data_IF_225935203395
#
_entry.id   IF_225935203395
#
_cell.length_a   1.000
_cell.length_b   1.000
_cell.length_c   1.000
_cell.angle_alpha   90.00
_cell.angle_beta   90.00
_cell.angle_gamma   90.00
#
_symmetry.space_group_name_H-M   'P 1'
#
loop_
_entity.id
_entity.type
_entity.pdbx_description
1 polymer ?
#
# COMPACT_ATOMS: atom_id res chain seq x y z
N UNK A 1 2.37 -8.67 -28.11
CA UNK A 1 1.48 -8.68 -27.59
C UNK A 1 2.09 -7.92 -26.08
N UNK A 2 1.44 -6.70 -25.45
CA UNK A 2 2.13 -6.30 -24.29
C UNK A 2 1.16 -6.93 -23.24
N UNK A 3 1.52 -7.18 -21.78
CA UNK A 3 0.85 -7.67 -20.98
C UNK A 3 0.66 -6.44 -20.08
N UNK A 4 -0.62 -5.64 -19.38
CA UNK A 4 -0.52 -5.29 -18.60
C UNK A 4 -0.89 -6.01 -16.99
N UNK A 5 -0.25 -6.03 -16.54
CA UNK A 5 -0.58 -7.05 -14.92
C UNK A 5 -1.74 -6.21 -13.69
N UNK A 6 -2.86 -6.01 -13.76
CA UNK A 6 -3.33 -5.28 -12.52
C UNK A 6 -2.46 -5.76 -11.53
N UNK A 7 -2.31 -5.01 -10.38
CA UNK A 7 -2.05 -5.72 -9.29
C UNK A 7 -3.17 -5.18 -8.21
N UNK A 8 -4.93 -5.88 -8.69
CA UNK A 8 -5.50 -5.29 -8.15
C UNK A 8 -5.82 -6.42 -7.21
N UNK A 9 -5.92 -6.03 -6.25
CA UNK A 9 -6.15 -6.98 -5.03
C UNK A 9 -7.73 -6.83 -5.78
N UNK A 10 -8.42 -7.60 -6.44
CA UNK A 10 -10.30 -7.79 -6.67
C UNK A 10 -10.59 -9.27 -7.14
N UNK A 11 -9.90 -10.00 -7.57
CA UNK A 11 -10.46 -11.24 -7.66
C UNK A 11 -10.65 -12.30 -6.59
N UNK A 12 -10.19 -11.57 -5.24
CA UNK A 12 -11.04 -12.39 -4.13
C UNK A 12 -11.48 -11.13 -3.38
N UNK A 13 -11.78 -10.36 -3.58
CA UNK A 13 -12.16 -9.22 -2.89
C UNK A 13 -13.30 -8.73 -1.91
N UNK A 14 -14.41 -9.30 -3.15
CA UNK A 14 -15.53 -9.15 -2.06
C UNK A 14 -16.27 -9.77 -0.68
N UNK A 15 -15.23 -11.44 -1.08
CA UNK A 15 -15.30 -12.24 0.24
C UNK A 15 -13.82 -11.11 1.37
N UNK A 16 -13.00 -11.33 0.77
CA UNK A 16 -12.09 -10.37 1.98
C UNK A 16 -12.66 -9.34 2.64
N UNK A 17 -12.87 -8.57 1.58
CA UNK A 17 -13.48 -7.16 1.75
C UNK A 17 -14.35 -7.25 2.74
N UNK A 18 -15.45 -8.36 2.69
CA UNK A 18 -16.50 -8.39 4.09
C UNK A 18 -16.40 -8.79 4.78
N UNK A 19 -14.99 -9.90 4.75
CA UNK A 19 -14.60 -10.47 5.99
C UNK A 19 -13.32 -9.02 6.49
N UNK A 20 -12.74 -8.09 6.19
CA UNK A 20 -12.29 -7.10 6.60
C UNK A 20 -13.11 -6.39 7.24
N UNK A 21 -14.52 -5.56 6.38
CA UNK A 21 -15.56 -4.81 7.06
C UNK A 21 -15.96 -5.65 8.36
N UNK A 22 -16.23 -7.35 8.27
CA UNK A 22 -17.21 -8.02 9.61
C UNK A 22 -15.91 -7.39 10.39
N UNK A 23 -14.66 -8.03 10.55
CA UNK A 23 -13.40 -7.71 11.41
C UNK A 23 -13.25 -6.31 11.70
N UNK A 24 -13.27 -5.05 10.72
CA UNK A 24 -13.61 -3.84 11.61
C UNK A 24 -14.47 -3.90 12.52
N UNK A 25 -16.04 -4.10 11.71
CA UNK A 25 -17.35 -4.19 12.90
C UNK A 25 -16.80 -4.63 13.97
N UNK A 26 -16.24 -5.73 14.09
CA UNK A 26 -16.28 -6.27 15.90
C UNK A 26 -15.52 -6.35 16.48
N UNK A 27 -14.56 -5.61 15.76
CA UNK A 27 -13.46 -4.50 16.39
C UNK A 27 -13.95 -3.42 17.29
N UNK A 28 -14.57 -2.63 16.70
CA UNK A 28 -15.44 -1.34 16.81
C UNK A 28 -16.05 -1.72 17.63
N UNK A 29 -17.21 -2.74 17.15
CA UNK A 29 -18.29 -3.07 18.98
C UNK A 29 -17.23 -4.06 20.37
N UNK A 30 -15.93 -4.38 20.27
CA UNK A 30 -15.09 -4.66 21.18
C UNK A 30 -14.37 -3.57 21.99
N UNK A 31 -14.08 -2.61 21.30
CA UNK A 31 -13.77 -0.96 21.79
C UNK A 31 -14.98 -0.58 22.24
N UNK A 32 -16.09 -0.11 21.87
CA UNK A 32 -16.88 0.42 22.45
C UNK A 32 -17.03 -0.53 23.71
N UNK A 33 -17.60 -1.45 23.81
CA UNK A 33 -17.70 -2.95 24.95
C UNK A 33 -16.90 -2.46 26.26
N UNK A 34 -15.51 -2.17 25.45
CA UNK A 34 -14.39 -2.14 26.40
C UNK A 34 -14.29 -0.86 27.18
N UNK A 35 -14.92 0.38 26.16
CA UNK A 35 -14.77 1.84 27.41
C UNK A 35 -15.89 2.48 27.81
N UNK A 36 -17.29 1.41 27.17
CA UNK A 36 -17.93 2.18 27.76
C UNK A 36 -18.28 1.88 29.43
N UNK A 37 -18.61 0.73 29.70
CA UNK A 37 -18.28 0.18 31.39
C UNK A 37 -17.26 0.93 32.41
N UNK A 38 -16.15 1.12 31.74
CA UNK A 38 -14.75 2.06 32.96
C UNK A 38 -15.62 3.37 32.78
N UNK A 39 -15.66 4.34 31.89
CA UNK A 39 -16.30 5.65 32.02
C UNK A 39 -17.55 5.85 32.76
N UNK A 40 -18.45 4.75 32.76
CA UNK A 40 -19.75 4.50 33.60
C UNK A 40 -19.56 5.07 34.64
N UNK A 41 -18.46 3.12 35.04
CA UNK A 41 -17.86 3.59 36.36
C UNK A 41 -17.35 4.59 37.08
N UNK A 42 -16.08 5.81 36.09
CA UNK A 42 -15.41 6.71 36.79
C UNK A 42 -16.54 7.27 37.01
N UNK A 43 -17.84 7.56 36.39
CA UNK A 43 -18.73 8.76 36.49
C UNK A 43 -19.63 8.76 37.66
N UNK A 44 -19.60 7.14 38.25
CA UNK A 44 -20.73 6.93 39.44
C UNK A 44 -19.92 6.89 40.55
N UNK A 45 -18.68 6.51 40.77
CA UNK A 45 -17.50 6.21 41.97
C UNK A 45 -16.20 6.18 41.89
N UNK A 46 -15.68 7.29 42.56
CA UNK A 46 -14.51 7.33 42.70
C UNK A 46 -13.43 6.96 43.38
N UNK A 47 -13.93 6.01 44.18
CA UNK A 47 -12.98 4.81 45.07
C UNK A 47 -12.52 3.86 44.73
N UNK A 48 -12.94 3.00 43.59
CA UNK A 48 -12.41 1.90 43.37
C UNK A 48 -11.13 1.89 41.78
N UNK A 49 -10.13 2.63 42.56
CA UNK A 49 -9.03 2.66 41.48
C UNK A 49 -8.62 1.18 41.22
N UNK A 50 -9.25 0.13 41.92
CA UNK A 50 -8.77 -1.83 41.60
C UNK A 50 -9.66 -1.74 40.22
N UNK A 51 -11.25 -1.10 40.03
CA UNK A 51 -12.24 -1.81 39.40
C UNK A 51 -11.84 -0.47 37.61
N UNK A 52 -11.28 0.51 38.12
CA UNK A 52 -10.97 1.74 36.86
C UNK A 52 -9.69 1.03 35.88
N UNK A 53 -8.56 0.13 36.98
CA UNK A 53 -7.39 -0.45 36.43
C UNK A 53 -7.67 -1.49 35.88
N UNK A 54 -8.88 -2.61 36.13
CA UNK A 54 -9.36 -3.11 35.06
C UNK A 54 -10.22 -3.00 33.70
N UNK A 55 -10.44 -2.14 33.88
CA UNK A 55 -11.39 -1.50 32.75
C UNK A 55 -10.43 -1.05 32.16
N UNK A 56 -9.68 -0.31 32.39
CA UNK A 56 -8.46 0.04 31.21
C UNK A 56 -7.39 -0.89 30.77
N UNK A 57 -7.07 -1.63 31.32
CA UNK A 57 -6.53 -3.45 31.04
C UNK A 57 -7.31 -3.61 30.31
N UNK A 58 -9.12 -3.99 30.26
CA UNK A 58 -9.74 -4.95 29.35
C UNK A 58 -10.31 -3.83 27.97
N UNK A 59 -9.68 -2.39 28.05
CA UNK A 59 -10.14 -1.54 26.52
C UNK A 59 -8.53 -1.76 26.01
N UNK A 60 -7.29 -1.83 26.75
CA UNK A 60 -5.79 -1.99 26.27
C UNK A 60 -5.88 -2.84 25.48
N UNK A 61 -6.56 -4.50 25.37
CA UNK A 61 -6.53 -5.73 25.32
C UNK A 61 -7.40 -5.90 23.86
N UNK A 62 -8.92 -5.08 24.27
CA UNK A 62 -9.68 -5.02 23.29
C UNK A 62 -9.27 -3.95 22.05
N UNK A 63 -8.24 -3.19 22.46
CA UNK A 63 -7.43 -2.61 21.49
C UNK A 63 -6.72 -3.20 20.64
N UNK A 64 -5.91 -3.68 21.32
CA UNK A 64 -4.66 -4.68 20.89
C UNK A 64 -5.08 -5.55 19.97
N UNK A 65 -6.45 -6.60 20.55
CA UNK A 65 -7.18 -8.04 19.82
C UNK A 65 -7.42 -7.08 18.55
N UNK A 66 -8.11 -5.66 18.62
CA UNK A 66 -8.67 -5.29 17.33
C UNK A 66 -7.62 -4.89 16.25
N UNK A 67 -6.86 -4.56 16.54
CA UNK A 67 -5.73 -4.50 15.87
C UNK A 67 -4.67 -5.56 15.52
N UNK A 68 -4.60 -6.15 16.32
CA UNK A 68 -4.47 -7.83 15.83
C UNK A 68 -5.05 -8.13 14.71
N UNK A 69 -6.84 -8.12 14.76
CA UNK A 69 -7.71 -9.10 14.23
C UNK A 69 -7.55 -7.85 12.89
N UNK A 70 -7.48 -6.74 12.98
CA UNK A 70 -7.18 -6.02 11.12
C UNK A 70 -5.77 -6.26 10.61
N UNK A 71 -4.90 -7.24 11.54
CA UNK A 71 -3.86 -7.27 10.87
C UNK A 71 -4.13 -9.20 10.58
N UNK A 72 -4.76 -9.91 11.21
CA UNK A 72 -5.26 -11.19 10.85
C UNK A 72 -4.79 -11.90 9.22
N UNK A 73 -5.86 -10.49 7.82
CA UNK A 73 -5.27 -10.82 6.28
C UNK A 73 -4.42 -10.68 6.31
N UNK A 74 -3.11 -10.30 7.20
CA UNK A 74 -1.77 -9.90 6.97
C UNK A 74 -0.91 -10.85 7.37
N UNK A 75 -1.64 -11.97 8.83
CA UNK A 75 -1.06 -12.86 9.27
C UNK A 75 -0.67 -14.02 8.82
N UNK A 76 -1.15 -14.68 7.23
CA UNK A 76 -0.44 -15.75 7.05
C UNK A 76 0.17 -15.51 6.80
N UNK A 77 1.32 -16.32 7.21
CA UNK A 77 2.93 -16.15 7.27
C UNK A 77 3.13 -16.84 6.34
N UNK A 78 3.14 -17.38 5.19
CA UNK A 78 2.89 -17.91 4.17
C UNK A 78 2.60 -17.44 2.67
N UNK A 79 1.90 -16.28 3.02
CA UNK A 79 1.56 -15.27 1.60
C UNK A 79 2.10 -13.95 2.02
N UNK A 80 3.86 -14.22 1.41
CA UNK A 80 3.75 -12.76 1.00
C UNK A 80 2.94 -12.53 -0.33
N UNK A 81 2.19 -11.22 -0.17
CA UNK A 81 0.97 -10.51 -0.90
C UNK A 81 1.45 -10.42 -2.28
N UNK A 82 2.96 -10.42 -2.46
CA UNK A 82 3.59 -10.89 -3.96
C UNK A 82 3.39 -11.86 -4.63
N UNK A 83 3.31 -12.82 -4.31
CA UNK A 83 3.56 -14.27 -4.26
C UNK A 83 3.16 -14.74 -5.63
N UNK A 84 1.74 -14.78 -5.59
CA UNK A 84 1.03 -15.17 -6.40
C UNK A 84 0.99 -13.91 -8.05
N UNK A 85 1.39 -12.84 -7.35
CA UNK A 85 1.67 -11.76 -8.81
C UNK A 85 3.43 -11.89 -9.75
N UNK A 86 4.23 -12.85 -8.85
CA UNK A 86 5.61 -13.33 -9.37
C UNK A 86 4.77 -14.83 -10.26
N UNK A 87 4.25 -15.46 -9.58
CA UNK A 87 3.74 -16.99 -10.34
C UNK A 87 2.96 -16.67 -11.58
N UNK A 88 2.32 -15.71 -11.69
CA UNK A 88 1.35 -15.44 -12.83
C UNK A 88 2.41 -14.34 -13.86
N UNK A 89 3.60 -14.01 -13.29
CA UNK A 89 4.85 -13.39 -14.08
C UNK A 89 5.53 -14.37 -15.01
N UNK A 90 5.76 -15.26 -13.81
CA UNK A 90 6.70 -16.26 -14.33
C UNK A 90 6.07 -17.22 -15.36
N UNK A 91 4.72 -17.62 -15.17
CA UNK A 91 3.57 -18.21 -16.10
C UNK A 91 3.93 -17.17 -17.56
N UNK A 92 3.74 -16.07 -17.73
CA UNK A 92 3.47 -15.55 -19.04
C UNK A 92 5.10 -15.83 -19.60
N UNK A 93 5.86 -15.38 -19.31
CA UNK A 93 6.99 -15.34 -19.52
C UNK A 93 7.26 -17.24 -20.25
N UNK A 94 7.06 -17.79 -18.87
CA UNK A 94 7.22 -19.63 -19.49
C UNK A 94 6.26 -19.36 -21.01
N UNK A 95 5.53 -19.13 -20.78
CA UNK A 95 4.52 -18.91 -22.41
C UNK A 95 5.00 -18.09 -23.44
N UNK A 96 5.76 -17.80 -23.02
CA UNK A 96 7.12 -17.06 -24.10
C UNK A 96 6.72 -15.23 -24.28
N UNK A 97 6.02 -14.94 -23.47
CA UNK A 97 5.83 -13.49 -23.07
C UNK A 97 6.93 -12.88 -23.12
N UNK A 98 7.74 -12.03 -23.30
CA UNK A 98 9.09 -10.96 -22.90
C UNK A 98 8.64 -10.23 -22.36
N UNK A 99 10.22 -10.39 -21.27
CA UNK A 99 9.78 -9.71 -19.73
C UNK A 99 9.72 -7.98 -20.32
N UNK A 100 10.40 -7.76 -21.06
CA UNK A 100 9.84 -6.03 -21.26
C UNK A 100 8.77 -5.88 -22.19
N UNK A 101 7.46 -6.61 -22.38
CA UNK A 101 6.27 -6.49 -22.12
C UNK A 101 5.62 -6.45 -21.44
N UNK A 102 6.00 -6.95 -20.59
CA UNK A 102 5.48 -6.70 -18.76
C UNK A 102 5.52 -5.33 -18.35
N UNK A 103 4.05 -4.66 -17.89
CA UNK A 103 4.52 -3.47 -17.42
C UNK A 103 3.67 -3.74 -15.69
N UNK A 104 3.65 -3.46 -14.45
CA UNK A 104 3.48 -3.38 -13.58
C UNK A 104 2.43 -2.53 -13.36
N UNK A 105 1.29 -2.52 -12.67
CA UNK A 105 0.51 -1.24 -12.29
C UNK A 105 0.01 -1.73 -10.91
N UNK A 106 0.19 -0.78 -10.20
CA UNK A 106 0.02 -0.81 -8.85
C UNK A 106 -0.69 0.63 -7.91
N UNK A 107 -1.72 0.28 -7.33
CA UNK A 107 -2.72 1.74 -6.76
C UNK A 107 -2.73 1.39 -5.60
N UNK A 108 -2.55 2.56 -4.57
CA UNK A 108 -3.15 2.40 -3.43
C UNK A 108 -1.86 1.08 -2.84
N UNK A 109 -2.52 0.68 -1.98
CA UNK A 109 -1.42 -0.35 -1.11
C UNK A 109 -1.11 -1.78 -2.48
N UNK A 110 -1.34 -1.76 -3.81
CA UNK A 110 -1.14 -2.41 -4.86
C UNK A 110 0.36 -2.14 -5.71
N UNK A 111 0.25 -0.88 -5.09
CA UNK A 111 1.86 0.41 -5.34
C UNK A 111 2.86 -0.51 -4.57
N UNK A 112 2.85 -0.91 -3.36
CA UNK A 112 3.95 -2.10 -2.12
C UNK A 112 4.02 -3.12 -2.65
N UNK A 113 2.98 -4.33 -3.51
CA UNK A 113 3.01 -5.42 -3.66
C UNK A 113 3.39 -5.52 -5.09
N UNK A 114 3.10 -4.11 -6.45
CA UNK A 114 3.72 -3.62 -7.30
C UNK A 114 5.65 -3.54 -6.75
N UNK A 115 6.20 -2.49 -5.95
CA UNK A 115 7.08 -2.54 -5.98
C UNK A 115 8.05 -3.88 -5.58
N UNK A 116 7.27 -4.90 -4.76
CA UNK A 116 8.59 -5.94 -4.18
C UNK A 116 8.32 -7.06 -5.49
N UNK A 117 7.19 -7.10 -6.56
CA UNK A 117 7.53 -7.19 -7.85
C UNK A 117 8.44 -7.32 -8.51
N UNK A 118 8.47 -6.05 -8.78
CA UNK A 118 9.72 -5.14 -9.56
C UNK A 118 10.91 -5.53 -9.22
N UNK A 119 11.32 -5.59 -7.72
CA UNK A 119 12.48 -5.90 -6.64
C UNK A 119 13.01 -7.27 -6.91
N UNK A 120 12.30 -8.55 -6.39
CA UNK A 120 11.88 -9.83 -7.63
C UNK A 120 12.33 -10.19 -8.62
N UNK A 121 12.19 -9.26 -9.53
CA UNK A 121 12.86 -9.57 -11.07
C UNK A 121 13.64 -8.91 -10.94
N UNK A 122 14.03 -7.75 -10.99
CA UNK A 122 15.01 -7.21 -10.84
C UNK A 122 16.55 -7.64 -10.53
N UNK A 123 16.12 -8.71 -9.07
CA UNK A 123 17.43 -9.20 -8.32
C UNK A 123 17.45 -10.86 -9.23
N UNK A 124 16.71 -10.92 -10.07
CA UNK A 124 17.53 -12.61 -11.06
C UNK A 124 17.65 -11.51 -12.42
N UNK A 125 17.98 -10.40 -12.76
CA UNK A 125 18.10 -10.19 -13.69
C UNK A 125 17.13 -9.76 -14.88
N UNK A 126 15.80 -10.06 -14.34
CA UNK A 126 15.08 -9.77 -15.05
C UNK A 126 14.78 -8.25 -15.60
N UNK A 127 13.99 -7.91 -16.67
CA UNK A 127 14.00 -6.80 -17.20
C UNK A 127 12.46 -6.44 -17.45
N UNK A 128 11.80 -5.70 -16.48
CA UNK A 128 10.27 -5.93 -16.98
C UNK A 128 10.38 -4.33 -17.76
N UNK A 129 9.26 -4.32 -17.90
CA UNK A 129 9.02 -3.06 -19.22
C UNK A 129 8.81 -1.60 -18.66
N UNK A 130 7.71 -1.85 -17.23
CA UNK A 130 8.02 -0.58 -17.25
C UNK A 130 6.72 -0.52 -15.52
N UNK A 131 6.99 0.04 -14.91
CA UNK A 131 6.08 0.45 -13.72
C UNK A 131 5.34 1.47 -13.21
N UNK A 132 4.08 1.59 -12.77
CA UNK A 132 3.27 2.30 -12.92
C UNK A 132 2.88 2.52 -11.75
N UNK A 133 2.53 3.60 -10.61
CA UNK A 133 1.85 3.71 -9.46
C UNK A 133 1.25 4.77 -9.57
N UNK A 134 -0.23 4.61 -9.09
CA UNK A 134 -1.22 5.60 -8.30
C UNK A 134 -1.60 5.75 -7.32
N UNK A 135 -1.44 6.90 -6.80
CA UNK A 135 -1.96 7.22 -5.84
C UNK A 135 -1.42 6.72 -4.08
N UNK A 136 -0.32 6.47 -4.33
CA UNK A 136 0.24 5.15 -3.50
C UNK A 136 1.50 5.40 -2.87
N UNK A 137 1.70 5.35 -1.55
CA UNK A 137 2.16 5.41 -0.69
C UNK A 137 3.97 5.42 -0.39
N UNK A 138 4.80 6.10 -0.18
CA UNK A 138 6.13 5.92 -0.21
C UNK A 138 6.71 4.80 1.21
N UNK A 139 5.89 4.61 1.80
CA UNK A 139 6.12 3.92 2.67
C UNK A 139 4.75 3.52 3.59
N UNK A 140 4.90 2.07 4.19
CA UNK A 140 3.81 1.75 5.01
C UNK A 140 3.56 2.71 5.95
N UNK A 141 4.62 2.59 6.81
CA UNK A 141 4.92 3.31 7.93
C UNK A 141 4.61 4.78 8.34
N UNK A 142 5.20 5.53 7.04
CA UNK A 142 4.67 6.91 6.61
C UNK A 142 3.58 6.95 6.40
N UNK A 143 2.56 6.22 5.74
CA UNK A 143 1.04 5.91 4.96
C UNK A 143 0.60 5.95 6.69
N UNK A 144 1.11 4.97 7.86
CA UNK A 144 -0.51 5.00 9.00
C UNK A 144 0.04 6.02 9.36
N UNK A 145 1.06 7.14 9.63
CA UNK A 145 1.58 8.09 10.70
C UNK A 145 0.61 9.37 10.54
N UNK A 146 0.18 8.95 8.26
CA UNK A 146 -0.28 10.54 8.02
C UNK A 146 -1.94 9.93 7.49
N UNK A 147 -2.37 8.54 7.50
CA UNK A 147 -3.66 8.33 7.46
C UNK A 147 -4.45 8.46 8.02
N UNK A 148 -6.08 9.17 7.55
CA UNK A 148 -7.21 10.04 8.27
C UNK A 148 -7.88 9.08 9.50
N UNK A 149 -7.77 7.50 9.16
CA UNK A 149 -8.07 6.84 10.03
C UNK A 149 -8.16 6.90 11.84
N UNK A 150 -9.19 7.09 12.91
CA UNK A 150 -8.74 7.03 13.96
C UNK A 150 -8.46 5.82 14.79
N UNK A 151 -8.56 4.69 13.77
CA UNK A 151 -7.59 3.38 14.31
C UNK A 151 -6.11 3.53 14.00
N UNK A 152 -5.26 3.99 12.75
CA UNK A 152 -3.97 4.35 12.65
C UNK A 152 -3.40 4.97 13.79
N UNK A 153 -4.11 6.08 13.69
CA UNK A 153 -4.07 7.04 15.35
C UNK A 153 -2.94 6.65 16.33
N UNK A 154 -4.19 5.11 16.59
CA UNK A 154 -3.62 4.74 17.92
C UNK A 154 -1.89 3.86 17.64
N UNK A 155 -2.10 3.42 16.47
CA UNK A 155 -0.47 2.55 15.32
C UNK A 155 0.60 4.37 15.44
N UNK A 156 -0.07 5.30 15.15
CA UNK A 156 0.90 6.49 14.98
C UNK A 156 1.39 7.10 16.28
N UNK A 157 0.88 6.50 17.72
CA UNK A 157 1.76 7.48 18.96
C UNK A 157 2.98 6.03 19.43
N UNK A 158 2.87 5.14 18.54
CA UNK A 158 3.75 3.71 19.02
C UNK A 158 5.10 4.60 18.51
N UNK A 159 6.16 4.35 19.22
CA UNK A 159 7.56 4.33 18.97
C UNK A 159 8.18 3.92 17.80
N UNK A 160 8.60 4.62 16.70
CA UNK A 160 8.97 4.20 15.79
C UNK A 160 9.46 2.83 15.55
N UNK A 161 10.33 2.65 16.41
CA UNK A 161 11.21 1.41 16.44
C UNK A 161 10.44 0.13 16.80
N UNK A 162 9.00 0.54 17.62
CA UNK A 162 8.02 -0.73 18.10
C UNK A 162 7.37 -0.98 16.65
N UNK A 163 7.08 0.14 16.51
CA UNK A 163 6.19 0.17 15.17
C UNK A 163 6.67 -0.88 13.54
N UNK A 164 8.28 -0.36 13.65
CA UNK A 164 9.06 -1.08 12.23
C UNK A 164 8.83 -2.27 12.46
N UNK A 165 9.09 -2.95 13.74
CA UNK A 165 9.36 -4.22 14.42
C UNK A 165 7.67 -5.48 14.14
N UNK A 166 6.84 -4.45 14.69
CA UNK A 166 5.89 -4.93 14.54
C UNK A 166 5.08 -4.85 12.99
N UNK A 167 5.36 -4.25 11.81
CA UNK A 167 5.38 -4.35 10.76
C UNK A 167 6.15 -5.35 10.19
N UNK A 168 7.39 -5.63 10.52
CA UNK A 168 8.11 -6.49 9.87
C UNK A 168 7.82 -7.99 10.81
N UNK A 169 7.89 -8.26 12.03
CA UNK A 169 6.69 -9.19 12.20
C UNK A 169 5.63 -10.15 11.61
N UNK A 170 4.77 -8.98 10.71
CA UNK A 170 3.33 -9.45 9.79
C UNK A 170 4.09 -8.97 8.82
N UNK A 171 5.28 -9.21 8.06
CA UNK A 171 5.98 -8.79 6.52
C UNK A 171 5.15 -8.06 6.28
N UNK A 172 4.98 -6.67 6.67
CA UNK A 172 4.05 -5.11 6.11
C UNK A 172 5.02 -4.00 6.17
N UNK A 173 6.55 -3.99 5.72
CA UNK A 173 7.33 -3.02 6.21
C UNK A 173 7.66 -2.90 4.82
N UNK A 174 6.83 -2.29 4.38
CA UNK A 174 6.87 -1.81 2.64
C UNK A 174 7.76 -0.57 2.88
N UNK A 175 8.67 -0.36 2.09
CA UNK A 175 9.24 0.56 1.15
C UNK A 175 9.36 1.26 0.05
N UNK A 176 8.77 1.50 -0.29
CA UNK A 176 8.68 1.83 -2.20
C UNK A 176 9.88 2.44 -2.30
N UNK A 177 9.89 3.60 -1.90
CA UNK A 177 11.04 4.59 -1.80
C UNK A 177 12.57 3.94 -1.77
N UNK A 178 12.77 3.55 -0.68
CA UNK A 178 14.22 2.59 -0.44
C UNK A 178 14.09 1.29 -1.43
N UNK A 179 13.34 0.54 -1.59
CA UNK A 179 13.00 -0.41 -2.39
C UNK A 179 13.34 0.43 -4.05
N UNK A 180 12.67 1.36 -4.46
CA UNK A 180 13.29 1.73 -6.04
C UNK A 180 14.69 2.56 -5.90
N UNK A 181 14.91 2.89 -4.84
CA UNK A 181 16.49 3.52 -4.47
C UNK A 181 17.84 2.81 -4.79
N UNK A 182 16.99 1.79 -4.23
CA UNK A 182 18.17 0.36 -3.74
C UNK A 182 18.00 -0.56 -4.97
N UNK A 183 17.09 -0.53 -5.98
CA UNK A 183 17.08 -1.45 -7.25
C UNK A 183 18.52 -0.97 -7.89
N UNK A 184 19.51 -1.95 -8.00
CA UNK A 184 20.81 -1.79 -9.35
C UNK A 184 20.11 -2.46 -10.04
N UNK A 185 20.82 -2.08 -11.29
CA UNK A 185 20.84 -1.97 -12.53
C UNK A 185 19.52 -2.09 -13.24
N UNK A 186 18.33 -1.78 -13.02
CA UNK A 186 17.13 -1.20 -13.65
C UNK A 186 17.43 -0.06 -14.55
N UNK A 187 16.85 -0.38 -15.70
CA UNK A 187 16.68 1.23 -16.38
C UNK A 187 15.04 0.81 -16.64
N UNK A 188 14.06 0.40 -16.00
CA UNK A 188 12.65 0.21 -16.15
C UNK A 188 12.42 1.48 -15.45
N UNK A 189 10.87 1.55 -16.75
CA UNK A 189 10.50 2.89 -16.94
C UNK A 189 9.47 3.15 -15.59
N UNK A 190 9.55 4.57 -14.53
CA UNK A 190 8.73 4.50 -13.58
C UNK A 190 7.87 5.73 -13.86
N UNK A 191 6.56 5.40 -13.91
CA UNK A 191 5.59 6.44 -13.62
C UNK A 191 4.73 6.50 -12.35
N UNK A 192 5.07 7.70 -11.84
CA UNK A 192 4.04 8.13 -10.95
C UNK A 192 2.87 9.12 -11.15
N UNK A 193 1.44 8.56 -10.65
CA UNK A 193 0.78 9.39 -10.81
C UNK A 193 -0.03 9.68 -9.82
N UNK A 194 -0.15 10.54 -9.06
CA UNK A 194 -0.93 10.97 -7.58
C UNK A 194 -1.94 11.85 -7.50
N UNK A 195 -2.95 12.35 -6.93
CA UNK A 195 -4.13 13.06 -6.69
C UNK A 195 -3.54 14.19 -5.78
N UNK A 196 -3.02 15.77 -5.71
CA UNK A 196 -2.88 16.84 -4.46
C UNK A 196 -4.01 16.36 -3.24
N UNK A 197 -5.54 16.01 -3.85
CA UNK A 197 -6.03 15.94 -2.52
C UNK A 197 -6.57 14.80 -2.36
N UNK A 198 -5.93 13.54 -2.51
CA UNK A 198 -5.94 12.38 -1.45
C UNK A 198 -6.16 12.36 -0.13
N UNK A 199 -7.21 12.10 -0.11
CA UNK A 199 -7.83 12.41 1.77
C UNK A 199 -7.01 10.82 2.29
N UNK A 200 -7.02 9.90 1.65
CA UNK A 200 -6.79 8.36 1.92
C UNK A 200 -5.35 8.17 2.04
N UNK A 201 -4.19 8.63 0.91
CA UNK A 201 -3.12 8.72 0.70
C UNK A 201 -2.89 10.58 0.79
N UNK A 202 -2.64 10.95 2.18
CA UNK A 202 -2.39 12.14 2.15
C UNK A 202 -0.89 12.78 1.64
N UNK A 203 -0.56 13.95 1.45
CA UNK A 203 0.37 14.42 0.13
C UNK A 203 2.25 13.89 0.68
N UNK A 204 1.89 14.56 2.49
CA UNK A 204 3.02 13.69 3.01
C UNK A 204 3.44 12.02 3.33
N UNK A 205 2.61 11.51 2.82
CA UNK A 205 2.79 10.09 2.76
C UNK A 205 2.57 9.76 0.98
N UNK A 206 2.38 10.42 0.10
CA UNK A 206 2.60 9.70 -0.86
C UNK A 206 4.32 9.58 -1.55
N UNK A 207 4.39 8.76 -2.51
CA UNK A 207 5.40 7.85 -2.73
C UNK A 207 6.14 9.52 -3.62
N UNK A 208 5.37 10.32 -4.35
CA UNK A 208 5.75 11.40 -5.12
C UNK A 208 6.68 12.53 -4.25
N UNK A 209 6.19 12.72 -2.69
CA UNK A 209 6.59 13.91 -1.79
C UNK A 209 8.07 12.81 -1.46
N UNK A 210 8.31 11.55 -1.20
CA UNK A 210 9.54 11.11 -0.60
C UNK A 210 11.20 10.86 -2.04
N UNK A 211 10.22 11.10 -3.26
CA UNK A 211 11.31 11.22 -4.38
C UNK A 211 11.18 12.79 -5.05
N UNK A 212 10.73 13.50 -4.80
CA UNK A 212 10.73 14.79 -5.87
C UNK A 212 11.74 15.48 -5.73
N UNK A 213 12.78 14.91 -5.00
CA UNK A 213 14.39 15.27 -5.40
C UNK A 213 15.29 14.40 -5.74
N UNK A 214 14.88 13.53 -6.32
CA UNK A 214 15.47 12.38 -6.93
C UNK A 214 15.03 12.24 -8.56
N UNK A 215 16.03 13.19 -9.65
CA UNK A 215 15.60 13.71 -11.14
C UNK A 215 15.87 12.18 -11.84
N UNK A 216 16.93 11.24 -11.16
CA UNK A 216 17.24 9.78 -11.77
C UNK A 216 16.74 8.98 -10.47
N UNK A 217 16.08 8.01 -9.94
CA UNK A 217 16.17 7.19 -8.89
C UNK A 217 17.33 6.04 -9.50
N UNK A 218 18.16 6.06 -9.18
CA UNK A 218 19.15 5.11 -9.57
C UNK A 218 19.43 4.84 -11.27
N UNK A 219 19.22 5.88 -12.02
CA UNK A 219 19.41 5.73 -13.56
C UNK A 219 17.97 5.46 -13.94
N UNK A 220 16.95 5.72 -13.31
CA UNK A 220 15.84 4.95 -14.54
C UNK A 220 14.74 6.61 -14.18
N UNK A 221 13.86 6.48 -15.90
CA UNK A 221 13.88 7.50 -16.12
C UNK A 221 12.03 7.54 -15.08
N UNK A 222 12.14 8.54 -14.08
CA UNK A 222 11.04 8.94 -14.04
C UNK A 222 10.10 9.85 -14.55
N UNK A 223 8.74 9.34 -14.38
CA UNK A 223 7.95 10.56 -14.58
C UNK A 223 6.75 10.83 -13.84
N UNK A 224 6.48 11.87 -13.55
CA UNK A 224 5.81 12.30 -12.26
C UNK A 224 4.42 13.53 -12.77
N UNK A 225 3.50 12.57 -12.25
CA UNK A 225 2.01 13.54 -12.51
C UNK A 225 1.24 13.68 -11.19
N UNK A 226 1.75 14.71 -10.61
CA UNK A 226 1.49 14.94 -9.60
C UNK A 226 0.08 16.67 -9.47
N UNK A 227 -0.13 17.38 -10.56
CA UNK A 227 -0.60 18.54 -10.61
C UNK A 227 -2.37 18.04 -11.49
N UNK A 228 -2.89 16.49 -11.28
CA UNK A 228 -3.77 15.84 -11.46
C UNK A 228 -5.03 16.75 -10.55
N UNK A 229 -5.49 17.85 -11.31
CA UNK A 229 -6.73 18.44 -10.78
C UNK A 229 -8.27 17.69 -11.34
N UNK A 230 -8.30 16.80 -11.33
CA UNK A 230 -9.68 15.95 -11.43
C UNK A 230 -10.83 16.30 -10.29
N UNK A 231 -11.69 17.02 -11.48
CA UNK A 231 -12.81 16.99 -10.51
C UNK A 231 -14.08 15.53 -10.49
N UNK A 232 -13.78 15.25 -9.06
CA UNK A 232 -14.35 14.12 -8.40
C UNK A 232 -14.74 14.05 -6.77
N UNK A 233 -15.80 13.15 -6.12
CA UNK A 233 -15.87 13.18 -4.87
C UNK A 233 -14.92 12.11 -4.50
N UNK A 234 -14.37 11.56 -5.24
CA UNK A 234 -13.35 10.48 -4.85
C UNK A 234 -11.70 10.70 -5.32
N UNK A 235 -10.84 11.50 -4.63
CA UNK A 235 -9.60 12.49 -5.31
C UNK A 235 -9.13 11.12 -5.03
N UNK A 236 -9.01 9.96 -4.43
CA UNK A 236 -8.21 8.38 -4.56
C UNK A 236 -8.53 8.15 -5.77
N UNK A 237 -9.66 7.64 -5.89
CA UNK A 237 -9.65 6.45 -7.09
C UNK A 237 -10.01 7.21 -8.64
N UNK A 238 -10.39 8.63 -8.38
CA UNK A 238 -10.34 9.22 -9.70
C UNK A 238 -9.34 9.23 -10.82
N UNK A 239 -7.86 8.68 -10.08
CA UNK A 239 -6.61 8.40 -11.35
C UNK A 239 -6.79 7.41 -11.85
N UNK A 240 -7.56 6.21 -11.56
CA UNK A 240 -8.26 4.85 -12.65
C UNK A 240 -8.52 5.89 -13.82
N UNK A 241 -10.11 6.56 -13.66
CA UNK A 241 -10.34 6.89 -14.65
C UNK A 241 -9.82 7.81 -15.40
N UNK A 242 -9.04 8.21 -14.99
CA UNK A 242 -8.19 9.63 -16.20
C UNK A 242 -7.85 9.12 -17.02
N UNK A 243 -8.04 10.23 -18.19
CA UNK A 243 -6.83 10.50 -19.27
C UNK A 243 -5.34 10.32 -19.13
N UNK A 244 -5.14 10.87 -18.32
CA UNK A 244 -3.70 10.59 -17.85
C UNK A 244 -3.04 9.51 -17.37
N UNK A 245 -3.60 8.46 -16.72
CA UNK A 245 -3.24 7.28 -16.68
C UNK A 245 -3.37 6.18 -18.02
N UNK A 246 -4.72 6.51 -18.87
CA UNK A 246 -4.69 6.12 -20.28
C UNK A 246 -3.46 6.79 -21.24
N UNK A 247 -2.91 7.84 -21.02
CA UNK A 247 -1.81 8.06 -22.07
C UNK A 247 -0.64 7.88 -21.20
N UNK A 248 -0.35 7.53 -20.31
CA UNK A 248 0.48 7.55 -19.86
C UNK A 248 1.24 5.81 -20.43
N UNK A 249 -0.36 4.96 -19.92
CA UNK A 249 -0.17 3.90 -20.00
C UNK A 249 -0.13 3.78 -21.60
N UNK A 250 -0.48 4.40 -22.61
CA UNK A 250 -0.27 4.70 -23.50
C UNK A 250 1.03 5.36 -24.07
N UNK A 251 1.72 5.95 -23.93
CA UNK A 251 3.45 6.32 -24.20
C UNK A 251 4.10 5.21 -23.71
N UNK A 252 4.26 4.86 -22.39
CA UNK A 252 5.19 3.57 -21.88
C UNK A 252 5.01 2.09 -23.04
N UNK A 253 3.77 1.92 -23.09
CA UNK A 253 3.84 0.79 -24.67
C UNK A 253 3.58 1.07 -25.97
N UNK A 254 4.30 2.25 -26.11
CA UNK A 254 4.22 2.83 -27.79
C UNK A 254 6.10 3.14 -27.40
N UNK A 255 6.80 3.85 -26.47
CA UNK A 255 7.73 3.72 -26.30
C UNK A 255 8.60 2.57 -26.71
N UNK A 256 8.34 1.20 -26.17
CA UNK A 256 8.60 -0.47 -26.38
C UNK A 256 8.71 -0.45 -27.81
N UNK A 257 7.42 -0.02 -29.08
CA UNK A 257 7.29 -0.66 -30.09
C UNK A 257 8.40 0.00 -30.66
N UNK A 258 8.40 1.18 -31.17
CA UNK A 258 9.08 1.87 -31.32
C UNK A 258 11.07 2.05 -31.49
N UNK A 259 11.44 1.50 -29.81
CA UNK A 259 12.53 1.12 -29.61
C UNK A 259 12.91 -0.14 -30.39
N UNK A 260 11.76 -1.26 -31.01
CA UNK A 260 12.28 -2.35 -31.49
C UNK A 260 12.79 -1.96 -33.35
N UNK A 261 12.01 -1.33 -33.60
CA UNK A 261 11.87 -0.71 -34.99
C UNK A 261 13.75 0.18 -35.66
N UNK A 262 14.18 0.45 -34.63
CA UNK A 262 15.95 0.82 -34.42
C UNK A 262 17.05 -0.67 -34.92
#
# INVERSE_FOLDING_TARGET
>A
MIYLIFTLMHTNTRLHFKIIVTYALTSFVCLLASILPPTVILLTNPITARTAGLAVLSASACVFLSIFLLMIPFLNKDQKLFKSSIEQIDQLIYQGVKPENIILFGHSFGGAVASEVSRHFANRDVKLGGIVFTSTFSSFHTAIEHFPMPQTKILSILPLFLLKRILKAFALDFDIADNLQKSQNEKTPIVIINHARDTLIPLPAQLVNAIRGDQLLNGNPIKIRDDLFIYGDDPHNSVLDSGTLTEELREMVLSKVTSRTR
#
